data_IF_299212785710
#
_entry.id   IF_299212785710
#
_cell.length_a   1.000
_cell.length_b   1.000
_cell.length_c   1.000
_cell.angle_alpha   90.00
_cell.angle_beta   90.00
_cell.angle_gamma   90.00
#
_symmetry.space_group_name_H-M   'P 1'
#
loop_
_entity.id
_entity.type
_entity.pdbx_description
1 polymer ?
#
# COMPACT_ATOMS: atom_id res chain seq x y z
N UNK A 1 27.39 13.84 -5.49
CA UNK A 1 27.76 14.46 -4.22
C UNK A 1 26.14 13.48 -3.84
N UNK A 2 25.77 12.71 -2.58
CA UNK A 2 24.41 12.38 -2.51
C UNK A 2 24.53 13.68 -1.13
N UNK A 3 23.56 14.33 -0.82
CA UNK A 3 23.51 15.25 0.29
C UNK A 3 22.83 14.40 1.13
N UNK A 4 23.33 14.28 2.24
CA UNK A 4 22.77 13.32 3.36
C UNK A 4 21.66 13.80 4.34
N UNK A 5 21.29 13.07 4.08
CA UNK A 5 19.73 13.50 4.84
C UNK A 5 19.41 13.63 6.39
N UNK A 6 19.11 14.47 7.39
CA UNK A 6 18.87 14.85 8.33
C UNK A 6 17.41 14.28 8.51
N UNK A 7 17.56 12.86 9.20
CA UNK A 7 16.26 12.16 9.80
C UNK A 7 15.66 12.94 11.34
N UNK A 8 15.19 12.91 11.45
CA UNK A 8 13.89 13.98 12.58
C UNK A 8 13.12 13.00 13.23
N UNK A 9 12.87 12.65 14.21
CA UNK A 9 11.66 12.08 15.37
C UNK A 9 10.27 12.42 15.42
N UNK A 10 9.56 11.59 15.10
CA UNK A 10 8.26 11.93 14.91
C UNK A 10 7.74 12.92 15.79
N UNK A 11 7.96 13.12 16.93
CA UNK A 11 7.31 13.89 17.99
C UNK A 11 8.16 15.23 17.95
N UNK A 12 9.35 15.39 17.61
CA UNK A 12 10.03 16.81 17.15
C UNK A 12 9.08 17.69 16.32
N UNK A 13 9.15 16.09 14.65
CA UNK A 13 7.96 17.03 14.21
C UNK A 13 6.71 17.48 14.46
N UNK A 14 6.33 17.08 15.38
CA UNK A 14 4.75 17.39 16.02
C UNK A 14 5.12 18.79 16.89
N UNK A 15 5.78 18.77 17.49
CA UNK A 15 6.35 19.67 18.50
C UNK A 15 6.33 20.80 17.90
N UNK A 16 7.35 21.01 16.83
CA UNK A 16 7.86 21.77 15.97
C UNK A 16 6.96 22.89 15.20
N UNK A 17 5.96 22.10 14.74
CA UNK A 17 4.34 22.34 14.14
C UNK A 17 3.28 23.01 15.08
N UNK A 18 3.39 22.46 16.08
CA UNK A 18 2.60 22.59 17.14
C UNK A 18 2.79 24.36 17.85
N UNK A 19 4.25 24.69 18.09
CA UNK A 19 4.65 25.37 18.37
C UNK A 19 4.58 26.97 17.26
N UNK A 20 4.96 26.23 15.87
CA UNK A 20 4.90 27.34 14.23
C UNK A 20 3.26 27.46 14.48
N UNK A 21 2.46 26.89 15.08
CA UNK A 21 1.04 28.07 15.09
C UNK A 21 1.27 28.55 16.00
N UNK A 22 1.97 28.88 17.15
CA UNK A 22 1.52 30.00 18.33
C UNK A 22 2.11 30.90 18.16
N UNK A 23 3.20 31.09 17.53
CA UNK A 23 4.47 31.99 17.15
C UNK A 23 3.89 32.64 15.79
N UNK A 24 4.10 33.61 15.29
CA UNK A 24 4.31 34.36 13.69
C UNK A 24 5.79 33.92 13.30
N UNK A 25 7.07 33.88 14.08
CA UNK A 25 7.99 34.13 13.65
C UNK A 25 8.69 32.84 13.42
N UNK A 26 8.27 32.43 12.09
CA UNK A 26 8.98 30.98 12.12
C UNK A 26 10.54 30.89 11.66
N UNK A 27 11.15 32.43 10.79
CA UNK A 27 12.45 32.08 10.70
C UNK A 27 13.11 32.19 11.94
N UNK A 28 13.08 32.85 13.56
CA UNK A 28 13.35 32.86 14.55
C UNK A 28 13.73 31.37 15.13
N UNK A 29 12.08 30.60 14.74
CA UNK A 29 11.84 29.64 15.50
C UNK A 29 12.73 28.38 14.65
N UNK A 30 13.04 28.37 13.52
CA UNK A 30 13.95 27.42 12.69
C UNK A 30 15.26 27.44 13.08
N UNK A 31 15.82 28.79 13.03
CA UNK A 31 16.93 28.81 14.35
C UNK A 31 17.34 28.50 15.16
N UNK A 32 16.21 28.84 15.89
CA UNK A 32 16.24 27.94 17.64
C UNK A 32 16.37 26.74 17.73
N UNK A 33 15.55 25.74 16.47
CA UNK A 33 15.58 24.53 16.41
C UNK A 33 16.88 24.02 15.47
N UNK A 34 17.66 24.92 14.95
CA UNK A 34 18.39 24.70 14.10
C UNK A 34 18.00 23.61 12.91
N UNK A 35 16.43 24.23 12.40
CA UNK A 35 15.95 23.47 11.06
C UNK A 35 16.41 24.80 9.97
N UNK A 36 16.17 24.04 8.49
CA UNK A 36 15.82 24.99 7.74
C UNK A 36 14.24 25.55 7.75
N UNK A 37 13.86 26.64 7.48
CA UNK A 37 13.19 27.36 7.68
C UNK A 37 11.90 26.76 6.33
N UNK A 38 12.58 26.48 5.56
CA UNK A 38 11.95 25.81 4.34
C UNK A 38 11.33 24.42 5.02
N UNK A 39 11.59 23.65 5.07
CA UNK A 39 10.92 22.47 6.35
C UNK A 39 10.16 22.32 6.95
N UNK A 40 10.23 23.49 7.85
CA UNK A 40 9.13 23.85 9.05
C UNK A 40 8.08 24.18 7.57
N UNK A 41 7.96 24.82 7.33
CA UNK A 41 7.05 25.08 6.04
C UNK A 41 6.34 23.86 5.77
N UNK A 42 7.09 23.01 5.12
CA UNK A 42 6.67 21.49 4.17
C UNK A 42 5.81 21.14 5.73
N UNK A 43 6.32 20.80 6.60
CA UNK A 43 5.54 19.72 7.83
C UNK A 43 4.52 20.47 8.45
N UNK A 44 4.17 22.07 8.04
CA UNK A 44 2.72 22.99 8.74
C UNK A 44 1.82 22.45 7.49
N UNK A 45 2.49 22.47 6.27
CA UNK A 45 1.75 21.90 4.66
C UNK A 45 1.29 20.75 5.10
N UNK A 46 2.27 19.75 5.54
CA UNK A 46 1.62 18.31 5.51
C UNK A 46 1.01 17.80 6.98
N UNK A 47 0.93 18.62 7.90
CA UNK A 47 0.10 18.54 9.40
C UNK A 47 -1.55 19.16 8.52
N UNK A 48 -1.48 20.06 8.10
CA UNK A 48 -2.38 20.61 7.76
C UNK A 48 -3.63 19.49 6.89
N UNK A 49 -3.01 19.28 6.00
CA UNK A 49 -3.50 18.00 4.75
C UNK A 49 -4.04 16.79 5.66
N UNK A 50 -3.16 16.34 6.32
CA UNK A 50 -3.13 15.24 7.28
C UNK A 50 -3.16 15.41 9.25
N UNK A 51 -4.31 16.15 9.47
CA UNK A 51 -4.30 16.34 10.86
C UNK A 51 -4.29 15.45 11.89
N UNK A 52 -4.37 13.96 11.69
CA UNK A 52 -3.88 12.92 12.20
C UNK A 52 -2.59 12.16 12.02
N UNK A 53 -2.22 12.60 10.79
CA UNK A 53 -1.03 11.39 9.97
C UNK A 53 0.09 11.63 9.30
N UNK A 54 0.23 12.74 9.56
CA UNK A 54 1.37 13.84 8.65
C UNK A 54 2.81 13.35 8.86
N UNK A 55 2.97 12.58 9.85
CA UNK A 55 3.93 11.66 10.54
C UNK A 55 4.70 10.07 11.01
N UNK A 56 4.03 9.57 9.52
CA UNK A 56 4.43 8.11 9.90
C UNK A 56 5.49 8.09 9.42
N UNK A 57 6.50 7.45 10.98
CA UNK A 57 7.70 7.06 10.67
C UNK A 57 7.70 5.99 9.55
N UNK A 58 9.12 5.71 8.92
CA UNK A 58 9.15 4.96 8.54
C UNK A 58 8.40 3.90 7.49
N UNK A 59 7.80 4.42 6.25
CA UNK A 59 7.57 4.43 4.97
C UNK A 59 5.95 3.44 5.37
N UNK A 60 5.66 3.45 6.93
CA UNK A 60 4.18 3.38 6.61
C UNK A 60 2.76 4.11 6.29
N UNK A 61 2.35 3.84 5.08
CA UNK A 61 1.28 4.38 4.23
C UNK A 61 0.10 4.63 5.72
N UNK A 62 -0.33 5.16 6.57
CA UNK A 62 -1.81 5.62 7.43
C UNK A 62 -2.62 5.62 5.94
N UNK A 63 -3.45 4.42 6.04
CA UNK A 63 -4.41 4.28 5.44
C UNK A 63 -5.69 4.55 6.09
N UNK A 64 -6.50 5.78 5.64
CA UNK A 64 -7.18 6.06 6.02
C UNK A 64 -8.71 4.90 6.70
N UNK A 65 -9.61 4.71 7.27
CA UNK A 65 -10.06 3.90 7.26
C UNK A 65 -11.23 3.20 6.48
N UNK A 66 -11.65 4.06 5.35
CA UNK A 66 -12.38 3.70 3.66
C UNK A 66 -11.16 2.73 3.11
N UNK A 67 -9.55 3.66 3.35
CA UNK A 67 -8.59 2.82 2.71
C UNK A 67 -7.96 1.53 3.34
N UNK A 68 -8.44 1.44 4.45
CA UNK A 68 -7.99 -0.36 5.33
C UNK A 68 -9.12 -1.06 4.77
N UNK A 69 -10.57 -0.71 5.03
CA UNK A 69 -11.83 -1.59 4.22
C UNK A 69 -10.81 -2.24 2.63
N UNK A 70 -10.98 -0.72 1.83
CA UNK A 70 -10.88 -1.26 0.26
C UNK A 70 -9.63 -2.02 0.63
N UNK A 71 -8.38 -2.63 1.20
CA UNK A 71 -6.94 -2.89 0.98
C UNK A 71 -7.55 -4.49 1.60
N UNK A 72 -8.63 -4.62 2.88
CA UNK A 72 -8.93 -6.02 2.90
C UNK A 72 -10.27 -6.71 2.69
N UNK A 73 -10.90 -5.88 1.59
CA UNK A 73 -11.73 -6.31 0.52
C UNK A 73 -10.92 -6.80 -0.61
N UNK A 74 -10.27 -5.75 -1.14
CA UNK A 74 -9.14 -6.41 -2.53
C UNK A 74 -8.44 -7.46 -2.14
N UNK A 75 -8.22 -8.12 -1.00
CA UNK A 75 -7.56 -9.22 -0.03
C UNK A 75 -8.63 -10.34 -0.27
N UNK A 76 -9.60 -10.41 0.22
CA UNK A 76 -10.53 -10.91 0.17
C UNK A 76 -11.04 -11.77 -1.57
N UNK A 77 -11.01 -10.33 -2.18
CA UNK A 77 -11.66 -10.84 -3.59
C UNK A 77 -10.52 -11.58 -4.53
N UNK A 78 -9.28 -11.04 -3.93
CA UNK A 78 -8.03 -11.91 -4.41
C UNK A 78 -7.88 -13.29 -4.20
N UNK A 79 -8.21 -13.62 -3.13
CA UNK A 79 -7.95 -15.01 -2.51
C UNK A 79 -9.23 -15.82 -2.87
N UNK A 80 -10.04 -15.19 -3.29
CA UNK A 80 -11.72 -15.63 -3.22
C UNK A 80 -11.19 -16.07 -5.52
N UNK A 81 -10.41 -15.46 -5.52
CA UNK A 81 -10.35 -15.62 -6.98
C UNK A 81 -9.08 -16.71 -7.39
N UNK A 82 -7.93 -17.04 -6.59
CA UNK A 82 -7.24 -17.32 -6.50
C UNK A 82 -7.60 -19.26 -6.49
N UNK A 83 -8.45 -19.08 -5.29
CA UNK A 83 -9.17 -20.52 -5.22
C UNK A 83 -10.15 -20.86 -6.40
N UNK A 84 -10.77 -20.21 -7.00
CA UNK A 84 -11.47 -20.06 -8.02
C UNK A 84 -10.87 -20.61 -9.38
N UNK A 85 -9.11 -19.90 -9.66
CA UNK A 85 -8.60 -20.32 -10.47
C UNK A 85 -7.72 -21.17 -10.53
N UNK A 86 -7.74 -22.05 -9.38
CA UNK A 86 -7.18 -23.38 -9.17
C UNK A 86 -7.99 -24.30 -9.64
N UNK A 87 -9.32 -24.38 -9.07
CA UNK A 87 -10.43 -25.24 -9.33
C UNK A 87 -10.52 -25.55 -10.96
N UNK A 88 -10.34 -24.35 -11.50
CA UNK A 88 -11.12 -23.77 -12.78
C UNK A 88 -9.90 -24.67 -13.60
N UNK A 89 -8.13 -24.41 -13.32
CA UNK A 89 -7.75 -25.36 -13.80
C UNK A 89 -7.45 -26.71 -14.06
N UNK A 90 -7.53 -27.08 -12.34
CA UNK A 90 -8.16 -28.79 -12.25
C UNK A 90 -9.32 -29.20 -13.10
N UNK A 91 -10.06 -28.48 -13.41
CA UNK A 91 -11.49 -28.88 -14.22
C UNK A 91 -10.80 -28.85 -15.78
N UNK A 92 -10.34 -27.84 -16.20
CA UNK A 92 -9.45 -27.33 -17.85
C UNK A 92 -8.64 -28.84 -18.00
N UNK A 93 -7.60 -29.15 -16.75
CA UNK A 93 -7.14 -30.25 -16.84
C UNK A 93 -7.67 -31.49 -17.17
N UNK A 94 -8.53 -31.46 -16.36
CA UNK A 94 -9.71 -33.08 -16.15
C UNK A 94 -10.39 -33.12 -17.71
N UNK A 95 -11.31 -32.06 -18.05
CA UNK A 95 -11.67 -32.39 -19.11
C UNK A 95 -10.83 -32.42 -20.40
N UNK A 96 -10.27 -31.86 -20.48
CA UNK A 96 -9.00 -32.11 -21.54
C UNK A 96 -8.87 -33.98 -21.26
N UNK A 97 -8.09 -34.42 -20.61
CA UNK A 97 -7.90 -35.88 -20.84
C UNK A 97 -8.81 -36.97 -20.48
N UNK A 98 -10.35 -36.42 -20.97
CA UNK A 98 -11.33 -37.40 -21.04
C UNK A 98 -11.58 -37.53 -22.49
N UNK A 99 -11.23 -36.57 -23.18
CA UNK A 99 -11.36 -37.02 -24.93
C UNK A 99 -10.23 -37.59 -25.31
N UNK A 100 -9.30 -38.18 -25.08
CA UNK A 100 -8.52 -38.32 -26.01
C UNK A 100 -8.58 -40.51 -26.15
N UNK A 101 -9.92 -41.42 -25.45
CA UNK A 101 -9.55 -42.99 -25.04
C UNK A 101 -11.10 -43.35 -25.73
N UNK A 102 -12.26 -43.16 -26.78
CA UNK A 102 -13.18 -43.39 -27.59
C UNK A 102 -12.58 -43.37 -28.78
N UNK A 103 -11.31 -44.56 -29.29
CA UNK A 103 -11.35 -45.14 -30.23
C UNK A 103 -12.60 -46.09 -30.99
N UNK A 104 -13.34 -46.01 -31.70
CA UNK A 104 -14.27 -46.47 -32.18
C UNK A 104 -13.79 -48.14 -32.85
N UNK A 105 -14.59 -49.11 -32.23
CA UNK A 105 -14.31 -50.33 -31.91
C UNK A 105 -14.75 -50.44 -33.59
N UNK A 106 -14.20 -51.09 -34.08
CA UNK A 106 -14.19 -51.58 -35.55
C UNK A 106 -14.64 -53.25 -35.56
N UNK A 107 -16.25 -53.31 -35.85
CA UNK A 107 -16.66 -54.41 -35.89
C UNK A 107 -16.25 -55.22 -37.39
N UNK A 108 -15.25 -56.73 -36.60
CA UNK A 108 -15.24 -57.25 -37.76
C UNK A 108 -16.26 -57.83 -38.46
N UNK A 109 -17.02 -57.59 -40.03
CA UNK A 109 -17.85 -58.47 -40.40
C UNK A 109 -17.71 -59.93 -40.71
N UNK A 110 -18.32 -60.66 -39.65
CA UNK A 110 -17.81 -62.51 -40.29
C UNK A 110 -18.42 -62.83 -41.32
N UNK A 111 -17.94 -63.03 -42.58
CA UNK A 111 -18.33 -63.98 -43.68
C UNK A 111 -19.15 -65.37 -42.87
#
# INVERSE_FOLDING_TARGET
MSRERKAYPKEFKVMSVELSNTRTDLSALAKELDISPALLYRWRMESSIKQGSSFPGNGKVILSAAEQELALVKKELRETQMERDILKSFYSVSTCGIANTTKPAKIRKLN
#
